data_IF_513760293833
#
_entry.id   IF_513760293833
#
_cell.length_a   1.000
_cell.length_b   1.000
_cell.length_c   1.000
_cell.angle_alpha   90.00
_cell.angle_beta   90.00
_cell.angle_gamma   90.00
#
_symmetry.space_group_name_H-M   'P 1'
#
loop_
_entity.id
_entity.type
_entity.pdbx_description
1 polymer ?
#
# COMPACT_ATOMS: atom_id res chain seq x y z
N UNK A 1 -28.18 30.34 48.46
CA UNK A 1 -28.23 30.20 46.41
C UNK A 1 -26.80 30.00 46.04
N UNK A 2 -25.86 30.55 46.28
CA UNK A 2 -24.80 30.24 45.63
C UNK A 2 -24.04 28.74 45.54
N UNK A 3 -23.90 28.52 47.15
CA UNK A 3 -23.38 26.89 47.20
C UNK A 3 -24.06 25.77 46.85
N UNK A 4 -25.29 25.71 46.96
CA UNK A 4 -26.21 24.88 46.10
C UNK A 4 -26.10 24.80 44.73
N UNK A 5 -25.53 25.76 44.20
CA UNK A 5 -25.44 26.04 42.98
C UNK A 5 -24.04 25.20 42.28
N UNK A 6 -22.96 25.64 43.19
CA UNK A 6 -21.53 24.95 42.72
C UNK A 6 -21.58 23.34 42.98
N UNK A 7 -22.19 22.87 44.29
CA UNK A 7 -22.71 21.49 44.28
C UNK A 7 -23.35 20.58 43.37
N UNK A 8 -24.20 21.42 42.77
CA UNK A 8 -24.78 20.73 41.93
C UNK A 8 -23.70 20.45 40.29
N UNK A 9 -23.36 21.78 39.99
CA UNK A 9 -22.23 21.92 39.15
C UNK A 9 -21.39 20.95 39.03
N UNK A 10 -20.52 21.03 40.37
CA UNK A 10 -19.50 20.04 40.74
C UNK A 10 -19.67 18.44 40.34
N UNK A 11 -21.52 17.95 40.88
CA UNK A 11 -22.25 16.61 40.65
C UNK A 11 -22.21 16.40 39.26
N UNK A 12 -23.36 17.34 38.87
CA UNK A 12 -22.90 17.27 37.10
C UNK A 12 -21.88 17.08 36.29
N UNK A 13 -20.51 17.83 36.25
CA UNK A 13 -19.35 17.74 35.68
C UNK A 13 -18.70 16.32 36.27
N UNK A 14 -18.84 15.95 37.35
CA UNK A 14 -18.56 14.80 37.88
C UNK A 14 -18.97 13.32 37.04
N UNK A 15 -20.18 13.99 37.11
CA UNK A 15 -21.42 12.60 36.62
C UNK A 15 -20.97 12.84 34.88
N UNK A 16 -20.90 13.66 33.94
CA UNK A 16 -20.09 13.72 33.02
C UNK A 16 -19.21 13.33 32.15
N UNK A 17 -17.91 13.57 33.11
CA UNK A 17 -16.80 12.89 33.43
C UNK A 17 -16.50 11.15 33.48
N UNK A 18 -17.05 10.55 34.57
CA UNK A 18 -16.79 9.45 35.18
C UNK A 18 -17.55 8.32 34.74
N UNK A 19 -19.20 8.65 34.79
CA UNK A 19 -20.70 8.22 34.65
C UNK A 19 -20.96 7.60 33.22
N UNK A 20 -20.81 8.94 32.39
CA UNK A 20 -21.24 8.88 31.04
C UNK A 20 -20.98 7.95 30.13
N UNK A 21 -22.20 7.08 29.67
CA UNK A 21 -21.37 6.18 28.76
C UNK A 21 -21.00 6.73 27.44
N UNK A 22 -19.98 6.12 26.67
CA UNK A 22 -19.08 6.43 25.28
C UNK A 22 -19.97 5.71 24.45
N UNK A 23 -20.36 6.15 23.91
CA UNK A 23 -20.17 4.96 22.38
C UNK A 23 -18.80 5.01 21.48
N UNK A 24 -18.57 4.01 20.98
CA UNK A 24 -17.72 3.49 20.28
C UNK A 24 -17.00 2.62 19.41
N UNK A 25 -17.09 3.28 18.23
CA UNK A 25 -16.84 2.29 17.17
C UNK A 25 -15.75 1.76 17.08
N UNK A 26 -15.89 0.43 17.31
CA UNK A 26 -14.73 -0.77 17.78
C UNK A 26 -14.25 -1.61 16.42
N UNK A 27 -14.87 -1.25 15.34
CA UNK A 27 -13.96 -1.39 14.37
C UNK A 27 -13.13 -0.25 13.53
N UNK A 28 -13.52 0.95 13.88
CA UNK A 28 -13.05 2.00 12.76
C UNK A 28 -11.38 2.18 12.93
N UNK A 29 -10.69 1.43 13.69
CA UNK A 29 -8.87 1.46 13.78
C UNK A 29 -8.83 -0.09 13.39
N UNK A 30 -9.71 -1.19 12.82
CA UNK A 30 -9.19 -2.19 12.59
C UNK A 30 -8.33 -1.66 11.15
N UNK A 31 -7.05 -1.56 11.36
CA UNK A 31 -6.16 -1.68 10.10
C UNK A 31 -5.74 -3.03 9.66
N UNK A 32 -5.79 -2.78 8.28
CA UNK A 32 -6.07 -4.29 7.64
C UNK A 32 -4.56 -4.12 6.52
N UNK A 33 -4.24 -5.64 6.58
CA UNK A 33 -2.84 -5.39 6.09
C UNK A 33 -3.20 -6.90 5.18
N UNK A 34 -2.84 -6.67 3.68
CA UNK A 34 -2.46 -8.20 2.79
C UNK A 34 -1.00 -8.75 2.79
N UNK A 35 -1.40 -10.04 2.59
CA UNK A 35 0.08 -10.38 2.33
C UNK A 35 0.36 -11.38 1.10
N UNK A 36 0.60 -11.56 -0.16
CA UNK A 36 0.35 -12.06 -1.36
C UNK A 36 -0.03 -11.41 -2.65
N UNK A 37 -0.64 -12.37 -3.15
CA UNK A 37 -1.16 -12.17 -4.67
C UNK A 37 -2.20 -12.45 -4.59
N UNK A 38 -3.13 -11.87 -5.85
CA UNK A 38 -4.47 -12.36 -6.26
C UNK A 38 -4.60 -13.69 -6.26
N UNK A 39 -5.32 -14.09 -5.96
CA UNK A 39 -5.73 -15.82 -5.73
C UNK A 39 -5.55 -16.26 -5.04
N UNK A 40 -4.01 -15.63 -3.78
CA UNK A 40 -3.68 -16.42 -3.09
C UNK A 40 -2.91 -15.73 -1.66
N UNK A 41 -3.71 -14.38 -1.50
CA UNK A 41 -3.34 -13.69 -0.94
C UNK A 41 -4.25 -14.59 0.66
N UNK A 42 -3.43 -13.68 2.12
CA UNK A 42 -3.84 -13.62 3.44
C UNK A 42 -4.05 -12.24 3.63
N UNK A 43 -5.24 -12.05 4.95
CA UNK A 43 -4.93 -10.88 5.52
C UNK A 43 -4.97 -10.89 6.98
N UNK A 44 -4.27 -10.10 7.79
CA UNK A 44 -3.88 -9.58 8.78
C UNK A 44 -5.12 -8.29 9.23
N UNK A 45 -5.49 -8.51 10.64
CA UNK A 45 -6.10 -7.49 10.93
C UNK A 45 -5.15 -6.72 12.46
N UNK A 46 -4.96 -5.65 12.35
CA UNK A 46 -4.36 -5.15 13.07
C UNK A 46 -4.89 -3.82 13.73
N UNK A 47 -4.62 -3.88 15.21
CA UNK A 47 -5.32 -2.53 16.44
C UNK A 47 -4.27 -1.05 15.93
N UNK A 48 -4.89 -0.31 15.30
CA UNK A 48 -4.25 0.77 15.34
C UNK A 48 -4.79 1.69 15.97
N UNK A 49 -5.07 1.61 16.89
CA UNK A 49 -5.51 2.31 18.00
C UNK A 49 -5.09 3.30 18.18
N UNK A 50 -4.92 4.68 17.97
CA UNK A 50 -4.88 6.10 18.42
C UNK A 50 -5.69 6.98 19.14
N UNK A 51 -5.08 7.57 20.10
CA UNK A 51 -5.52 8.70 21.06
C UNK A 51 -6.72 8.82 21.54
N UNK A 52 -7.14 7.87 22.26
CA UNK A 52 -8.07 7.70 23.21
C UNK A 52 -7.62 8.45 24.51
N UNK A 53 -8.91 8.92 25.38
CA UNK A 53 -8.01 8.80 26.92
C UNK A 53 -7.93 7.27 27.16
N UNK A 54 -7.18 7.12 28.36
CA UNK A 54 -6.62 6.30 29.08
C UNK A 54 -7.68 5.08 29.37
N UNK A 55 -9.26 6.01 29.73
CA UNK A 55 -9.83 4.73 30.04
C UNK A 55 -10.45 4.10 28.87
N UNK A 56 -10.72 5.16 27.91
CA UNK A 56 -11.26 4.22 26.51
C UNK A 56 -10.05 3.60 25.91
N UNK A 57 -8.74 4.01 25.93
CA UNK A 57 -7.46 2.77 25.13
C UNK A 57 -7.66 1.96 25.91
N UNK A 58 -7.32 1.57 27.12
CA UNK A 58 -7.66 0.24 27.57
C UNK A 58 -8.61 -0.97 27.18
N UNK A 59 -9.69 -0.26 27.00
CA UNK A 59 -10.81 -0.96 26.40
C UNK A 59 -10.03 -1.58 24.93
N UNK A 60 -10.29 -0.44 24.18
CA UNK A 60 -9.99 -0.54 22.91
C UNK A 60 -8.36 -1.43 22.58
N UNK A 61 -7.45 -1.11 23.25
CA UNK A 61 -6.26 -2.50 23.14
C UNK A 61 -6.51 -3.95 23.70
N UNK A 62 -8.08 -4.26 24.09
CA UNK A 62 -8.33 -5.59 24.47
C UNK A 62 -9.23 -6.01 23.42
N UNK A 63 -9.07 -4.85 22.11
CA UNK A 63 -10.11 -5.80 21.22
C UNK A 63 -9.19 -6.61 20.25
N UNK A 64 -9.87 -7.39 20.08
CA UNK A 64 -9.24 -8.53 19.15
C UNK A 64 -10.28 -8.89 17.69
N UNK A 65 -9.47 -9.03 16.70
CA UNK A 65 -10.60 -9.01 15.62
C UNK A 65 -10.37 -10.31 14.48
N UNK A 66 -11.07 -10.95 14.00
CA UNK A 66 -11.99 -12.14 13.15
C UNK A 66 -12.03 -11.76 12.25
N UNK A 67 -11.16 -12.26 10.90
CA UNK A 67 -11.76 -11.86 9.50
C UNK A 67 -11.96 -13.01 9.38
N UNK A 68 -12.85 -12.91 8.37
CA UNK A 68 -13.33 -14.00 7.38
C UNK A 68 -13.65 -13.37 5.65
N UNK A 69 -12.83 -14.15 4.78
CA UNK A 69 -12.15 -15.07 4.85
C UNK A 69 -11.06 -14.64 5.03
N UNK A 70 -10.11 -15.48 5.25
CA UNK A 70 -8.26 -14.34 5.77
C UNK A 70 -7.57 -15.17 4.86
N UNK A 71 -7.68 -16.46 3.59
CA UNK A 71 -6.69 -16.77 2.95
C UNK A 71 -7.13 -16.78 1.99
N UNK A 72 -6.63 -16.87 0.60
CA UNK A 72 -6.90 -17.22 -0.55
C UNK A 72 -8.08 -16.18 -1.04
N UNK A 73 -8.02 -15.10 -1.13
CA UNK A 73 -8.28 -13.75 -1.40
C UNK A 73 -7.66 -13.19 -2.66
N UNK A 74 -9.03 -12.80 -3.23
CA UNK A 74 -8.81 -11.91 -5.14
C UNK A 74 -9.43 -10.81 -4.57
N UNK A 75 -8.64 -9.50 -5.64
CA UNK A 75 -9.25 -8.70 -6.01
C UNK A 75 -10.89 -8.79 -6.46
N UNK A 76 -11.32 -8.04 -5.54
CA UNK A 76 -12.93 -8.24 -5.62
C UNK A 76 -13.94 -8.86 -4.20
N UNK A 77 -13.08 -9.99 -3.48
CA UNK A 77 -13.37 -10.88 -2.43
C UNK A 77 -14.05 -9.44 -1.34
N UNK A 78 -15.19 -9.91 -0.56
CA UNK A 78 -15.48 -9.36 0.61
C UNK A 78 -15.09 -10.54 1.87
N UNK A 79 -14.51 -8.98 2.67
CA UNK A 79 -13.67 -9.56 3.77
C UNK A 79 -15.05 -8.95 4.53
N UNK A 80 -15.36 -10.17 6.04
CA UNK A 80 -16.24 -9.86 7.06
C UNK A 80 -15.25 -9.28 8.32
N UNK A 81 -15.15 -8.07 9.33
CA UNK A 81 -14.31 -8.15 10.15
C UNK A 81 -15.23 -8.01 11.75
N UNK A 82 -15.11 -8.82 12.50
CA UNK A 82 -15.73 -8.61 13.39
C UNK A 82 -14.80 -8.19 14.82
N UNK A 83 -15.39 -7.67 15.20
CA UNK A 83 -14.49 -7.03 16.58
C UNK A 83 -15.15 -7.78 18.21
N UNK A 84 -14.39 -8.65 18.34
CA UNK A 84 -14.14 -9.01 19.92
C UNK A 84 -13.54 -8.07 21.04
N UNK A 85 -14.61 -8.05 22.30
CA UNK A 85 -14.19 -7.31 23.30
C UNK A 85 -14.64 -8.11 24.25
N UNK A 86 -14.30 -7.43 25.40
CA UNK A 86 -14.49 -7.85 26.57
C UNK A 86 -15.85 -6.88 27.30
N UNK A 87 -17.20 -7.81 27.45
CA UNK A 87 -17.89 -6.97 28.08
C UNK A 87 -18.13 -6.52 29.61
N UNK A 88 -17.07 -6.94 30.24
CA UNK A 88 -16.73 -7.06 31.72
C UNK A 88 -15.60 -5.10 31.71
N UNK A 89 -14.79 -5.21 30.57
CA UNK A 89 -14.42 -4.26 30.05
C UNK A 89 -14.90 -3.28 30.09
N UNK A 90 -15.96 -3.07 28.92
CA UNK A 90 -16.90 -1.93 28.59
C UNK A 90 -17.78 -1.73 29.67
N UNK A 91 -18.11 -2.45 30.73
CA UNK A 91 -19.15 -2.68 31.22
C UNK A 91 -18.57 -1.20 32.57
N UNK A 92 -17.23 -1.60 33.00
CA UNK A 92 -15.97 -1.17 33.65
C UNK A 92 -15.86 0.49 32.81
N UNK A 93 -15.70 0.74 31.93
CA UNK A 93 -15.57 1.96 31.88
C UNK A 93 -16.50 2.93 31.23
N UNK A 94 -18.09 2.12 31.13
CA UNK A 94 -18.80 2.75 30.85
C UNK A 94 -19.04 3.02 29.12
N UNK A 95 -18.38 2.01 28.03
CA UNK A 95 -18.36 2.08 26.86
C UNK A 95 -19.06 1.69 26.05
N UNK A 96 -20.05 1.82 25.23
CA UNK A 96 -21.47 1.25 24.50
C UNK A 96 -20.73 1.02 22.95
N UNK A 97 -19.89 -0.07 22.93
CA UNK A 97 -19.51 -0.33 21.19
C UNK A 97 -20.40 -0.81 20.29
N UNK A 98 -20.03 0.03 19.24
CA UNK A 98 -20.63 0.09 18.23
C UNK A 98 -20.35 -0.02 16.94
N UNK A 99 -20.63 -0.86 16.16
CA UNK A 99 -20.27 -0.97 14.96
C UNK A 99 -18.96 -2.18 14.88
N UNK A 100 -19.63 -3.31 15.59
CA UNK A 100 -18.80 -4.51 16.08
C UNK A 100 -18.53 -5.69 14.67
N UNK A 101 -18.88 -5.59 13.09
CA UNK A 101 -18.78 -6.02 12.01
C UNK A 101 -18.65 -5.20 10.69
N UNK A 102 -18.27 -4.92 10.69
CA UNK A 102 -17.55 -4.43 9.32
C UNK A 102 -17.24 -5.17 7.85
N UNK A 103 -17.79 -4.72 6.68
CA UNK A 103 -17.48 -5.32 5.77
C UNK A 103 -16.47 -4.39 4.67
N UNK A 104 -15.49 -5.41 3.99
CA UNK A 104 -14.23 -4.26 3.13
C UNK A 104 -14.34 -5.48 1.94
N UNK A 105 -14.19 -4.77 0.92
CA UNK A 105 -13.48 -5.54 -0.36
C UNK A 105 -12.44 -5.60 -0.52
N UNK A 106 -11.83 -6.36 -0.88
CA UNK A 106 -10.17 -6.74 -1.48
C UNK A 106 -9.93 -5.92 -2.21
N UNK A 107 -9.28 -5.09 -2.35
CA UNK A 107 -8.65 -4.25 -3.70
C UNK A 107 -7.28 -4.48 -3.34
N UNK A 108 -6.46 -3.57 -4.30
CA UNK A 108 -4.85 -4.00 -4.91
C UNK A 108 -3.92 -4.63 -4.43
N UNK A 109 -4.48 -6.05 -4.42
CA UNK A 109 -3.64 -7.41 -4.60
C UNK A 109 -2.67 -6.94 -5.55
N UNK A 110 -1.60 -7.61 -6.12
CA UNK A 110 -0.44 -7.56 -7.16
C UNK A 110 -0.71 -8.75 -7.40
N UNK A 111 -1.53 -8.51 -9.14
CA UNK A 111 -1.76 -9.59 -10.14
C UNK A 111 -0.51 -10.35 -10.46
N UNK A 112 -0.68 -11.59 -10.41
CA UNK A 112 0.74 -12.48 -11.03
C UNK A 112 0.13 -13.07 -12.45
N UNK A 113 0.91 -12.65 -13.45
CA UNK A 113 0.69 -13.27 -14.97
C UNK A 113 1.73 -14.60 -14.85
N UNK A 114 0.91 -15.77 -15.11
CA UNK A 114 1.50 -16.92 -15.71
C UNK A 114 2.44 -17.16 -17.05
N UNK A 115 1.72 -16.29 -17.74
CA UNK A 115 2.69 -16.21 -19.22
C UNK A 115 2.81 -14.84 -19.52
N UNK A 116 3.41 -14.37 -20.61
CA UNK A 116 3.81 -12.70 -21.22
C UNK A 116 2.59 -13.20 -21.64
N UNK A 117 1.74 -13.90 -22.51
CA UNK A 117 0.55 -13.48 -23.21
C UNK A 117 -0.73 -13.10 -21.97
N UNK A 118 -0.65 -13.54 -20.81
CA UNK A 118 -1.73 -12.81 -19.91
C UNK A 118 -1.51 -11.28 -19.86
N UNK A 119 -0.52 -11.12 -19.93
CA UNK A 119 0.18 -9.36 -19.34
C UNK A 119 -0.86 -8.62 -20.56
N UNK A 120 -1.87 -7.56 -19.58
CA UNK A 120 -2.25 -6.33 -20.77
C UNK A 120 -1.56 -5.54 -21.20
N UNK A 121 -1.94 -5.34 -22.48
CA UNK A 121 -1.40 -4.77 -23.77
C UNK A 121 -1.24 -3.24 -22.97
N UNK A 122 -2.27 -2.96 -22.54
CA UNK A 122 -2.17 -1.76 -21.51
C UNK A 122 -0.89 -1.05 -20.69
N UNK A 123 -0.72 -1.88 -20.17
CA UNK A 123 0.88 -2.80 -19.22
C UNK A 123 1.96 -2.39 -19.92
N UNK A 124 1.44 -3.45 -21.15
CA UNK A 124 3.25 -3.34 -21.88
C UNK A 124 2.99 -1.90 -22.66
N UNK A 125 1.97 -0.99 -22.60
CA UNK A 125 2.53 0.03 -23.39
C UNK A 125 2.78 1.05 -22.28
N UNK A 126 2.07 0.80 -21.15
CA UNK A 126 2.79 1.48 -19.95
C UNK A 126 4.03 1.64 -19.90
N UNK A 127 5.21 0.12 -20.26
CA UNK A 127 5.91 0.20 -19.94
C UNK A 127 7.20 0.45 -21.08
N UNK A 128 6.34 0.73 -22.04
CA UNK A 128 7.68 1.38 -22.93
C UNK A 128 7.54 2.64 -23.31
N UNK A 129 6.36 2.77 -22.49
CA UNK A 129 6.23 4.60 -22.53
C UNK A 129 7.43 5.12 -21.12
N UNK A 130 7.25 4.60 -20.23
CA UNK A 130 7.98 4.95 -18.83
C UNK A 130 9.74 4.46 -19.43
N UNK A 131 9.69 3.58 -20.37
CA UNK A 131 11.34 3.09 -20.74
C UNK A 131 11.66 4.07 -21.70
N UNK A 132 10.73 4.88 -22.88
CA UNK A 132 10.91 5.57 -23.27
C UNK A 132 11.51 6.93 -23.11
N UNK A 133 10.39 7.57 -22.03
CA UNK A 133 11.25 8.79 -20.97
C UNK A 133 12.48 8.58 -19.85
N UNK A 134 12.72 7.43 -19.25
CA UNK A 134 13.48 6.74 -18.79
C UNK A 134 15.23 7.11 -19.84
N UNK A 135 15.02 6.62 -21.29
CA UNK A 135 16.26 6.82 -21.83
C UNK A 135 16.67 7.82 -22.12
N UNK A 136 14.89 8.57 -22.56
CA UNK A 136 15.26 10.06 -23.02
C UNK A 136 16.21 11.02 -22.00
N UNK A 137 15.42 11.04 -20.82
CA UNK A 137 16.16 11.29 -19.80
C UNK A 137 17.50 11.48 -19.27
N UNK A 138 17.93 9.66 -19.48
CA UNK A 138 19.22 9.66 -18.89
C UNK A 138 20.41 9.12 -20.35
N UNK A 139 19.83 9.48 -21.55
CA UNK A 139 20.65 9.61 -22.58
C UNK A 139 22.55 9.24 -22.36
N UNK A 140 22.66 10.68 -22.09
CA UNK A 140 24.07 11.13 -21.27
C UNK A 140 24.64 9.65 -20.68
N UNK A 141 24.15 9.50 -19.56
CA UNK A 141 24.60 8.62 -19.07
C UNK A 141 24.47 7.24 -19.39
N UNK A 142 24.02 6.52 -19.77
CA UNK A 142 23.91 5.30 -20.70
C UNK A 142 24.85 4.98 -21.45
N UNK A 143 24.95 6.56 -22.60
CA UNK A 143 26.36 6.47 -23.46
C UNK A 143 27.78 6.72 -22.98
N UNK A 144 28.24 7.67 -21.72
CA UNK A 144 28.95 7.48 -20.99
C UNK A 144 29.71 6.30 -20.19
N UNK A 145 28.74 5.75 -19.73
CA UNK A 145 28.82 4.43 -19.06
C UNK A 145 28.85 3.34 -19.92
N UNK A 146 28.44 2.99 -21.16
CA UNK A 146 28.46 1.85 -21.76
C UNK A 146 29.10 1.81 -22.97
N UNK A 147 29.64 3.29 -23.50
CA UNK A 147 30.11 3.14 -24.47
C UNK A 147 31.30 4.05 -24.29
N UNK A 148 32.58 3.69 -23.61
CA UNK A 148 33.50 4.63 -23.16
C UNK A 148 34.57 5.50 -24.36
N UNK A 149 34.15 5.29 -25.02
CA UNK A 149 34.94 5.76 -26.47
C UNK A 149 34.62 6.99 -26.64
N UNK A 150 33.65 7.84 -26.27
CA UNK A 150 33.23 8.50 -27.33
C UNK A 150 32.79 9.91 -25.84
N UNK A 151 33.58 11.11 -26.41
CA UNK A 151 33.00 12.35 -25.06
C UNK A 151 31.87 13.22 -26.11
N UNK A 152 31.09 12.61 -25.29
CA UNK A 152 29.79 13.84 -25.74
C UNK A 152 29.94 15.25 -25.56
N UNK A 153 29.73 16.04 -26.31
CA UNK A 153 29.79 17.65 -25.94
C UNK A 153 28.68 18.14 -26.02
N UNK A 154 27.43 17.52 -26.67
CA UNK A 154 25.83 18.22 -26.30
C UNK A 154 25.11 16.69 -25.74
N UNK A 155 24.07 17.43 -24.87
CA UNK A 155 22.96 16.29 -24.88
C UNK A 155 22.93 15.27 -26.01
N UNK A 156 22.87 14.02 -25.99
CA UNK A 156 22.39 13.58 -26.92
C UNK A 156 21.30 13.01 -26.81
N UNK A 157 20.21 13.15 -27.81
CA UNK A 157 19.10 12.72 -28.27
C UNK A 157 18.55 11.33 -28.70
N UNK A 158 17.73 10.76 -28.72
CA UNK A 158 17.02 9.73 -28.94
C UNK A 158 16.28 9.68 -30.02
N UNK A 159 16.67 8.98 -31.02
CA UNK A 159 16.11 9.22 -32.30
C UNK A 159 15.57 8.35 -32.85
N UNK A 160 15.70 7.01 -32.10
CA UNK A 160 15.07 5.76 -32.86
C UNK A 160 15.10 4.96 -31.17
N UNK A 161 13.68 3.99 -30.87
CA UNK A 161 13.91 2.78 -30.30
C UNK A 161 13.19 1.63 -30.57
N UNK A 162 13.63 0.46 -30.60
CA UNK A 162 13.04 -0.77 -31.66
C UNK A 162 13.68 -1.75 -30.31
N UNK A 163 12.07 -1.78 -29.92
CA UNK A 163 12.63 -3.67 -29.10
C UNK A 163 12.84 -4.54 -29.53
N UNK A 164 13.70 -5.47 -29.26
CA UNK A 164 14.09 -6.42 -29.78
C UNK A 164 13.70 -7.84 -29.39
N UNK A 165 13.80 -8.00 -27.76
CA UNK A 165 13.32 -9.17 -27.46
C UNK A 165 12.60 -8.50 -25.89
N UNK A 166 11.65 -9.19 -25.73
CA UNK A 166 10.62 -9.55 -24.31
C UNK A 166 10.79 -10.60 -23.75
N UNK A 167 11.46 -10.47 -22.48
CA UNK A 167 11.42 -12.41 -21.52
C UNK A 167 10.75 -12.36 -20.72
N UNK A 168 9.94 -12.71 -20.60
CA UNK A 168 9.41 -12.90 -18.77
C UNK A 168 9.87 -14.13 -18.09
N UNK A 169 10.47 -13.58 -17.23
CA UNK A 169 10.69 -14.48 -16.02
C UNK A 169 9.36 -14.81 -14.83
N UNK A 170 9.21 -16.44 -15.07
CA UNK A 170 8.81 -16.51 -13.59
C UNK A 170 9.72 -16.44 -12.48
N UNK A 171 8.61 -15.97 -11.58
CA UNK A 171 9.40 -15.91 -10.07
C UNK A 171 9.02 -17.42 -9.30
N UNK A 172 7.88 -17.86 -9.27
CA UNK A 172 7.15 -19.34 -8.87
C UNK A 172 7.91 -20.22 -8.21
N UNK A 173 9.11 -20.42 -9.17
CA UNK A 173 9.71 -21.78 -8.27
C UNK A 173 11.41 -20.80 -7.57
N UNK A 174 11.47 -19.66 -7.20
CA UNK A 174 12.41 -19.12 -6.63
C UNK A 174 11.78 -18.18 -5.41
N UNK A 175 10.52 -18.30 -4.87
CA UNK A 175 10.07 -16.50 -4.47
C UNK A 175 10.56 -15.47 -4.85
N UNK A 176 11.08 -15.30 -5.57
CA UNK A 176 11.12 -14.16 -6.53
C UNK A 176 10.10 -13.54 -6.90
N UNK A 177 9.93 -11.94 -7.21
CA UNK A 177 8.98 -11.31 -8.00
C UNK A 177 9.27 -11.64 -9.43
N UNK A 178 8.12 -12.53 -9.99
CA UNK A 178 8.38 -12.36 -11.54
C UNK A 178 9.27 -10.34 -12.21
N UNK A 179 9.81 -10.88 -13.61
CA UNK A 179 10.27 -9.81 -14.06
C UNK A 179 9.94 -9.82 -15.62
N UNK A 180 9.95 -8.70 -15.81
CA UNK A 180 9.52 -8.40 -17.82
C UNK A 180 11.00 -7.67 -18.00
N UNK A 181 11.75 -8.41 -18.63
CA UNK A 181 13.22 -7.68 -19.10
C UNK A 181 13.02 -7.79 -20.67
N UNK A 182 13.11 -6.60 -21.06
CA UNK A 182 13.07 -5.63 -22.37
C UNK A 182 14.53 -5.87 -23.23
N UNK A 183 14.94 -5.49 -24.21
CA UNK A 183 16.14 -5.27 -24.91
C UNK A 183 15.61 -4.42 -26.28
N UNK A 184 15.98 -3.67 -26.23
CA UNK A 184 15.67 -2.51 -27.24
C UNK A 184 17.30 -1.89 -27.96
N UNK A 185 17.32 -1.94 -29.26
CA UNK A 185 18.21 -1.44 -29.67
C UNK A 185 17.66 0.35 -29.74
N UNK A 186 18.51 0.77 -29.43
CA UNK A 186 18.45 2.89 -29.75
C UNK A 186 19.65 3.17 -30.29
N UNK A 187 19.10 4.46 -31.20
CA UNK A 187 19.81 5.02 -31.90
C UNK A 187 19.24 6.79 -31.70
N UNK A 188 20.73 6.79 -31.21
CA UNK A 188 21.02 8.43 -30.59
C UNK A 188 22.01 9.15 -31.09
N UNK A 189 21.61 10.28 -31.50
CA UNK A 189 22.07 11.69 -31.93
C UNK A 189 23.21 12.47 -31.53
N UNK A 190 24.23 12.69 -31.36
CA UNK A 190 24.64 13.72 -30.58
C UNK A 190 26.38 14.15 -31.32
N UNK A 191 27.32 15.06 -30.43
CA UNK A 191 27.97 15.88 -31.09
C UNK A 191 28.77 15.04 -30.21
N UNK A 192 29.96 14.46 -31.20
CA UNK A 192 31.33 14.01 -30.67
C UNK A 192 32.61 14.42 -30.83
N UNK A 193 33.29 14.47 -29.69
CA UNK A 193 34.79 15.17 -29.76
C UNK A 193 35.45 14.30 -30.12
N UNK A 194 35.43 14.43 -31.55
CA UNK A 194 36.86 13.80 -32.28
C UNK A 194 38.30 14.67 -31.99
N UNK A 195 38.64 14.45 -30.96
CA UNK A 195 40.46 14.60 -30.56
C UNK A 195 41.27 13.72 -31.59
N UNK A 196 41.74 13.87 -32.64
CA UNK A 196 42.54 13.66 -33.13
C UNK A 196 43.97 13.82 -32.93
N UNK A 197 44.48 13.33 -32.16
CA UNK A 197 45.88 13.01 -31.67
C UNK A 197 46.76 13.15 -32.71
N UNK A 198 47.18 14.41 -32.61
CA UNK A 198 48.15 14.77 -33.63
C UNK A 198 49.69 14.03 -32.97
#
# INVERSE_FOLDING_TARGET
MSMLLIVVSLYVTCYMLFFRTVEVDVTKDAGIEYRGEDGSASVRVINRNQNYNQRIQEFMDSITYEVKPAKKLKNGDELTITARYDETLASRYHVNPIQTVRRVKVKDLPERFADVNEIPASFLSTLDDRTRSYLNKNMEQILNEDFTSFFIRSQPELVNQKQMYRVFLDGKKSSAKDKIIDIYAITAKGEVNTSSKK
#
